data_IF_950496754582
#
_entry.id   IF_950496754582
#
_cell.length_a   1.000
_cell.length_b   1.000
_cell.length_c   1.000
_cell.angle_alpha   90.00
_cell.angle_beta   90.00
_cell.angle_gamma   90.00
#
_symmetry.space_group_name_H-M   'P 1'
#
loop_
_entity.id
_entity.type
_entity.pdbx_description
1 polymer ?
#
# COMPACT_ATOMS: atom_id res chain seq x y z
N UNK A 1 25.97 -24.87 29.20
CA UNK A 1 25.28 -23.56 29.39
C UNK A 1 25.49 -23.14 28.18
N UNK A 2 24.23 -22.79 27.73
CA UNK A 2 24.39 -22.17 26.50
C UNK A 2 24.16 -21.30 25.71
N UNK A 3 25.18 -20.67 24.67
CA UNK A 3 25.52 -18.74 24.49
C UNK A 3 24.00 -18.25 24.61
N UNK A 4 22.84 -18.79 24.72
CA UNK A 4 21.53 -18.16 25.20
C UNK A 4 21.08 -17.49 26.29
N UNK A 5 22.11 -18.71 27.40
CA UNK A 5 22.29 -17.71 28.87
C UNK A 5 23.05 -16.66 29.32
N UNK A 6 23.73 -16.64 28.81
CA UNK A 6 25.25 -15.61 28.64
C UNK A 6 24.08 -13.86 27.85
N UNK A 7 23.79 -14.08 26.91
CA UNK A 7 23.26 -12.75 26.20
C UNK A 7 22.19 -12.78 27.02
N UNK A 8 21.22 -13.34 27.77
CA UNK A 8 20.07 -13.05 29.08
C UNK A 8 20.86 -12.01 30.10
N UNK A 9 21.95 -13.08 30.40
CA UNK A 9 22.73 -12.30 31.57
C UNK A 9 22.96 -10.79 31.66
N UNK A 10 23.43 -11.01 30.39
CA UNK A 10 24.25 -9.56 29.94
C UNK A 10 23.52 -8.47 29.50
N UNK A 11 21.78 -8.69 29.21
CA UNK A 11 21.07 -7.64 28.93
C UNK A 11 20.26 -7.35 29.92
N UNK A 12 20.13 -8.59 31.41
CA UNK A 12 19.65 -7.90 32.62
C UNK A 12 21.00 -7.14 33.34
N UNK A 13 21.50 -7.62 33.14
CA UNK A 13 23.47 -6.54 33.60
C UNK A 13 22.48 -5.53 33.20
N UNK A 14 22.55 -5.01 31.79
CA UNK A 14 22.40 -3.79 31.20
C UNK A 14 20.79 -2.91 32.03
N UNK A 15 20.36 -3.71 32.00
CA UNK A 15 18.94 -3.37 32.60
C UNK A 15 19.24 -3.08 33.93
N UNK A 16 20.22 -3.40 34.60
CA UNK A 16 19.96 -3.31 36.10
C UNK A 16 19.93 -1.83 36.85
N UNK A 17 19.12 -1.08 37.37
CA UNK A 17 18.87 -0.44 38.33
C UNK A 17 18.12 0.57 38.10
N UNK A 18 17.44 1.37 36.87
CA UNK A 18 17.10 2.39 36.10
C UNK A 18 15.33 2.40 36.39
N UNK A 19 14.72 1.49 36.64
CA UNK A 19 13.60 1.19 36.48
C UNK A 19 12.47 1.96 37.30
N UNK A 20 12.89 3.21 38.50
CA UNK A 20 12.45 4.31 39.39
C UNK A 20 12.85 5.47 38.68
N UNK A 21 13.67 5.77 37.29
CA UNK A 21 13.95 6.70 36.91
C UNK A 21 13.09 6.68 35.86
N UNK A 22 12.69 5.75 35.03
CA UNK A 22 11.88 5.41 34.27
C UNK A 22 10.47 5.77 34.35
N UNK A 23 10.19 5.50 35.45
CA UNK A 23 8.76 5.83 36.05
C UNK A 23 8.61 7.05 36.39
N UNK A 24 9.61 8.02 36.79
CA UNK A 24 9.59 9.07 36.97
C UNK A 24 9.65 10.59 35.81
N UNK A 25 9.94 9.67 35.04
CA UNK A 25 10.40 10.41 33.73
C UNK A 25 8.53 10.45 32.70
N UNK A 26 8.19 9.39 32.87
CA UNK A 26 6.61 9.18 32.28
C UNK A 26 5.27 8.79 33.44
N UNK A 27 5.08 9.59 34.29
CA UNK A 27 3.93 9.30 34.81
C UNK A 27 2.71 8.77 34.10
N UNK A 28 2.64 7.94 34.69
CA UNK A 28 0.86 7.04 34.19
C UNK A 28 -0.14 8.29 33.99
N UNK A 29 -1.05 8.67 33.11
CA UNK A 29 -2.22 9.29 33.09
C UNK A 29 -3.76 8.89 33.57
N UNK A 30 -3.91 8.94 34.96
CA UNK A 30 -5.17 8.34 36.01
C UNK A 30 -6.21 8.63 34.72
N UNK A 31 -6.66 7.60 34.33
CA UNK A 31 -8.24 7.39 33.77
C UNK A 31 -8.97 7.76 34.64
N UNK A 32 -9.83 8.07 34.73
CA UNK A 32 -10.93 8.59 35.54
C UNK A 32 -11.91 7.79 35.12
N UNK A 33 -13.02 6.59 35.77
CA UNK A 33 -13.89 5.83 35.94
C UNK A 33 -15.11 6.53 34.53
N UNK A 34 -15.22 6.23 34.39
CA UNK A 34 -17.09 6.72 33.58
C UNK A 34 -17.42 6.16 32.45
N UNK A 35 -18.26 5.46 32.33
CA UNK A 35 -19.32 5.11 31.24
C UNK A 35 -19.38 4.48 29.92
N UNK A 36 -19.07 2.75 30.81
CA UNK A 36 -20.62 2.14 29.71
C UNK A 36 -20.31 2.24 27.79
N UNK A 37 -20.34 0.99 27.19
CA UNK A 37 -20.10 0.84 25.88
C UNK A 37 -21.65 0.76 25.35
N UNK A 38 -21.62 1.47 23.88
CA UNK A 38 -22.57 0.84 23.09
C UNK A 38 -22.37 1.67 22.04
N UNK A 39 -22.91 1.03 20.93
CA UNK A 39 -22.19 1.30 19.50
C UNK A 39 -22.47 2.58 18.25
N UNK A 40 -22.09 3.02 17.88
CA UNK A 40 -22.13 4.45 17.02
C UNK A 40 -22.98 3.85 15.43
N UNK A 41 -24.14 3.67 15.43
CA UNK A 41 -24.49 3.00 13.95
C UNK A 41 -24.98 4.76 13.58
N UNK A 42 -25.38 4.52 12.40
CA UNK A 42 -25.64 6.15 11.65
C UNK A 42 -26.71 6.70 11.86
N UNK A 43 -27.24 8.04 12.44
CA UNK A 43 -28.07 8.99 12.76
C UNK A 43 -27.55 10.62 12.10
N UNK A 44 -28.48 10.82 11.45
CA UNK A 44 -27.89 12.75 10.86
C UNK A 44 -29.21 13.39 12.29
N UNK A 45 -28.76 14.38 12.41
CA UNK A 45 -29.35 15.68 12.56
C UNK A 45 -28.46 16.89 12.76
N UNK A 46 -29.11 17.63 11.81
CA UNK A 46 -28.11 19.00 11.68
C UNK A 46 -28.36 19.59 12.80
N UNK A 47 -27.07 20.82 13.05
CA UNK A 47 -27.39 22.10 13.13
C UNK A 47 -25.90 22.57 13.83
N UNK A 48 -25.08 23.41 13.02
CA UNK A 48 -24.19 23.94 13.81
C UNK A 48 -23.25 24.57 12.34
N UNK A 49 -23.86 25.20 11.03
CA UNK A 49 -23.21 26.09 10.19
C UNK A 49 -22.14 26.84 10.51
N UNK A 50 -20.83 26.46 11.42
CA UNK A 50 -19.43 26.83 10.39
C UNK A 50 -19.08 27.01 9.18
N UNK A 51 -19.60 28.07 8.33
CA UNK A 51 -19.59 28.27 7.06
C UNK A 51 -18.05 28.64 7.55
N UNK A 52 -16.99 27.95 7.16
CA UNK A 52 -16.03 27.61 6.18
C UNK A 52 -16.36 28.12 4.82
N UNK A 53 -16.57 29.14 4.64
CA UNK A 53 -16.68 29.74 3.43
C UNK A 53 -14.99 29.59 3.03
N UNK A 54 -14.90 28.14 1.58
CA UNK A 54 -13.75 27.64 1.10
C UNK A 54 -13.03 28.70 0.58
N UNK A 55 -11.85 28.76 0.24
CA UNK A 55 -10.88 29.51 -0.42
C UNK A 55 -11.89 29.08 -2.22
N UNK A 56 -12.45 30.27 -2.03
CA UNK A 56 -12.93 30.13 -3.84
C UNK A 56 -11.94 29.55 -4.64
N UNK A 57 -12.19 28.34 -5.10
CA UNK A 57 -11.23 27.78 -5.77
C UNK A 57 -9.85 28.68 -6.78
N UNK A 58 -9.25 28.83 -5.97
CA UNK A 58 -8.00 29.25 -6.56
C UNK A 58 -7.64 29.00 -7.47
N UNK A 59 -7.90 29.69 -8.92
CA UNK A 59 -7.45 29.39 -10.35
C UNK A 59 -6.04 29.94 -10.23
N UNK A 60 -5.09 28.55 -9.22
CA UNK A 60 -4.05 28.63 -8.96
C UNK A 60 -3.85 28.43 -11.26
N UNK A 61 -3.15 29.57 -11.80
CA UNK A 61 -3.50 29.92 -12.92
C UNK A 61 -2.68 28.55 -14.00
N UNK A 62 -3.14 28.41 -14.79
CA UNK A 62 -2.98 27.26 -16.04
C UNK A 62 -1.35 27.89 -16.32
N UNK A 63 -1.01 28.75 -16.00
CA UNK A 63 0.13 29.38 -16.20
C UNK A 63 0.94 29.29 -15.07
N UNK A 64 1.75 28.03 -14.53
CA UNK A 64 2.69 27.73 -14.09
C UNK A 64 3.46 26.34 -14.01
N UNK A 65 2.55 25.66 -15.09
CA UNK A 65 3.34 24.28 -15.28
C UNK A 65 4.37 24.37 -15.19
N UNK A 66 5.43 23.92 -14.75
CA UNK A 66 7.19 23.84 -14.91
C UNK A 66 7.38 23.36 -16.52
N UNK A 67 9.06 23.06 -17.07
CA UNK A 67 8.73 22.50 -18.21
C UNK A 67 8.31 21.27 -18.11
N UNK A 68 7.43 19.93 -18.34
CA UNK A 68 6.85 18.63 -18.41
C UNK A 68 7.76 17.99 -19.10
N UNK A 69 7.84 16.79 -18.23
CA UNK A 69 8.84 15.31 -19.01
C UNK A 69 8.11 14.78 -19.64
N UNK A 70 8.45 15.38 -21.09
CA UNK A 70 7.89 14.41 -22.34
C UNK A 70 8.62 13.32 -22.39
N UNK A 71 8.14 12.14 -22.98
CA UNK A 71 8.60 11.02 -22.81
C UNK A 71 8.64 10.50 -24.59
N UNK A 72 8.28 11.25 -25.10
CA UNK A 72 7.88 10.90 -26.23
C UNK A 72 6.77 9.92 -26.77
N UNK A 73 6.88 9.78 -28.33
CA UNK A 73 6.20 8.43 -29.12
C UNK A 73 6.48 7.56 -28.07
N UNK A 74 6.47 7.03 -27.47
CA UNK A 74 7.19 5.71 -26.66
C UNK A 74 5.84 4.55 -26.18
N UNK A 75 6.05 3.16 -26.26
CA UNK A 75 5.09 2.46 -25.70
C UNK A 75 4.73 2.60 -24.22
N UNK A 76 4.11 3.03 -23.53
CA UNK A 76 4.15 3.28 -22.39
C UNK A 76 3.92 2.11 -21.21
N UNK A 77 3.59 1.34 -22.21
CA UNK A 77 3.60 0.02 -21.36
C UNK A 77 4.71 -0.98 -21.35
N UNK A 78 5.47 -0.85 -22.43
CA UNK A 78 7.31 -1.42 -22.54
C UNK A 78 7.89 -1.04 -21.34
N UNK A 79 7.45 1.20 -21.59
CA UNK A 79 8.57 1.66 -21.01
C UNK A 79 7.81 1.71 -19.12
N UNK A 80 7.07 1.09 -19.17
CA UNK A 80 6.28 1.08 -17.57
C UNK A 80 7.20 -0.04 -16.48
N UNK A 81 6.67 -1.64 -17.63
CA UNK A 81 7.63 -2.75 -17.38
C UNK A 81 9.06 -2.56 -17.37
N UNK A 82 9.68 -2.10 -17.95
CA UNK A 82 11.31 -1.66 -18.33
C UNK A 82 11.29 -1.06 -17.08
N UNK A 83 10.57 -0.17 -16.40
CA UNK A 83 10.93 1.23 -14.97
C UNK A 83 10.69 0.04 -14.16
N UNK A 84 9.27 -0.52 -13.92
CA UNK A 84 8.77 -1.36 -12.75
C UNK A 84 10.27 -2.69 -12.44
N UNK A 85 10.58 -3.17 -13.58
CA UNK A 85 11.68 -4.13 -13.28
C UNK A 85 13.11 -3.56 -12.89
N UNK A 86 13.10 -2.39 -13.15
CA UNK A 86 14.25 -1.62 -12.78
C UNK A 86 14.41 -1.40 -11.27
N UNK A 87 13.20 -1.14 -10.45
CA UNK A 87 13.08 -0.92 -9.39
C UNK A 87 12.76 -2.31 -8.88
N UNK A 88 12.84 -3.52 -9.17
CA UNK A 88 12.71 -4.62 -8.91
C UNK A 88 11.37 -5.33 -8.56
N UNK A 89 10.07 -4.65 -9.42
CA UNK A 89 8.96 -5.37 -9.28
C UNK A 89 9.14 -6.94 -10.62
N UNK A 90 8.14 -7.87 -10.01
CA UNK A 90 7.86 -8.64 -11.00
C UNK A 90 7.15 -7.92 -11.98
N UNK A 91 6.80 -8.67 -13.54
CA UNK A 91 5.49 -7.76 -14.36
C UNK A 91 5.27 -9.02 -14.76
N UNK A 92 3.68 -9.48 -15.04
CA UNK A 92 3.24 -10.30 -16.00
C UNK A 92 2.15 -9.48 -16.80
N UNK A 93 2.10 -10.60 -18.02
CA UNK A 93 0.48 -9.91 -18.49
C UNK A 93 -0.50 -11.34 -18.36
N UNK A 94 -1.47 -10.37 -18.63
CA UNK A 94 -2.79 -10.84 -18.48
C UNK A 94 -3.91 -10.78 -19.56
N UNK A 95 -4.90 -11.73 -20.03
CA UNK A 95 -5.50 -11.11 -21.26
C UNK A 95 -7.05 -10.33 -20.42
N UNK A 96 -7.17 -10.99 -19.55
CA UNK A 96 -8.51 -10.07 -18.68
C UNK A 96 -8.29 -10.50 -17.10
N UNK A 97 -8.73 -9.45 -16.49
CA UNK A 97 -8.80 -9.55 -14.94
C UNK A 97 -9.41 -10.63 -14.32
N UNK A 98 -10.39 -12.19 -15.50
CA UNK A 98 -10.66 -13.14 -14.95
C UNK A 98 -9.50 -14.10 -14.28
N UNK A 99 -8.27 -13.70 -15.63
CA UNK A 99 -6.89 -14.42 -15.29
C UNK A 99 -6.67 -14.23 -14.99
N UNK A 100 -6.47 -13.44 -13.47
CA UNK A 100 -5.40 -12.61 -12.94
C UNK A 100 -5.37 -13.74 -11.24
N UNK A 101 -6.73 -14.62 -10.94
CA UNK A 101 -6.15 -15.56 -9.89
C UNK A 101 -5.47 -16.69 -10.10
N UNK A 102 -5.37 -17.42 -11.85
CA UNK A 102 -4.72 -18.49 -12.29
C UNK A 102 -2.88 -18.05 -11.80
N UNK A 103 -3.21 -16.46 -12.79
CA UNK A 103 -1.56 -15.62 -13.16
C UNK A 103 -1.24 -16.05 -11.31
N UNK A 104 -2.14 -14.97 -10.57
CA UNK A 104 -1.25 -15.37 -9.23
C UNK A 104 -0.81 -16.52 -8.60
N UNK A 105 -1.82 -17.37 -8.74
CA UNK A 105 -1.11 -19.12 -7.92
C UNK A 105 -0.41 -19.46 -8.92
N UNK A 106 -0.05 -19.24 -10.46
CA UNK A 106 1.52 -19.68 -10.90
C UNK A 106 2.49 -19.39 -10.11
N UNK A 107 2.36 -17.72 -10.26
CA UNK A 107 3.61 -16.80 -9.75
C UNK A 107 3.87 -17.71 -8.18
N UNK A 108 2.76 -17.56 -7.45
CA UNK A 108 2.89 -18.21 -5.94
C UNK A 108 3.79 -19.55 -5.90
N UNK A 109 3.15 -20.15 -7.07
CA UNK A 109 4.06 -21.87 -7.26
C UNK A 109 5.67 -21.52 -7.55
N UNK A 110 6.15 -20.40 -8.24
CA UNK A 110 7.21 -20.40 -8.69
C UNK A 110 8.55 -19.52 -7.63
N UNK A 111 7.36 -19.08 -6.28
CA UNK A 111 8.15 -18.33 -5.92
C UNK A 111 8.38 -19.07 -4.07
N UNK A 112 7.81 -20.48 -4.49
CA UNK A 112 7.30 -21.16 -3.31
C UNK A 112 6.50 -20.83 -1.96
N UNK A 113 5.81 -20.14 -2.47
CA UNK A 113 4.51 -19.37 -1.68
C UNK A 113 3.30 -19.73 -1.86
N UNK A 114 2.77 -20.86 -2.64
CA UNK A 114 1.57 -21.86 -3.44
C UNK A 114 0.49 -22.06 -1.75
N UNK A 115 1.01 -22.04 -0.87
CA UNK A 115 0.21 -22.19 -0.07
C UNK A 115 0.22 -20.68 0.96
N UNK A 116 0.51 -20.11 0.49
CA UNK A 116 0.46 -18.99 1.37
C UNK A 116 -1.09 -17.79 1.33
N UNK A 117 -1.34 -17.17 2.81
CA UNK A 117 -2.88 -17.31 2.61
C UNK A 117 -2.88 -15.57 1.75
N UNK A 118 -3.96 -15.81 1.14
CA UNK A 118 -4.34 -14.76 0.50
C UNK A 118 -5.41 -13.45 1.24
N UNK A 119 -4.95 -11.96 0.83
CA UNK A 119 -6.29 -11.30 1.05
C UNK A 119 -6.36 -10.81 0.20
N UNK A 120 -7.40 -10.55 -0.39
CA UNK A 120 -8.29 -9.82 -1.71
C UNK A 120 -9.10 -8.54 -0.85
N UNK A 121 -8.78 -7.72 -1.86
CA UNK A 121 -9.49 -6.09 -1.72
C UNK A 121 -10.52 -6.49 -2.26
N UNK A 122 -12.12 -6.02 -1.16
CA UNK A 122 -13.08 -6.26 -1.97
C UNK A 122 -13.61 -5.66 -3.14
N UNK A 123 -12.75 -4.54 -4.03
CA UNK A 123 -13.18 -4.57 -5.38
C UNK A 123 -12.21 -5.40 -6.77
N UNK A 124 -11.99 -6.53 -5.85
CA UNK A 124 -11.84 -7.58 -7.10
C UNK A 124 -12.30 -9.32 -5.87
N UNK A 125 -13.08 -9.30 -5.16
CA UNK A 125 -13.49 -10.02 -4.42
C UNK A 125 -14.51 -11.12 -4.93
N UNK A 126 -15.23 -10.59 -6.03
CA UNK A 126 -15.59 -11.26 -7.56
C UNK A 126 -15.34 -12.15 -8.10
N UNK A 127 -13.68 -11.84 -8.62
CA UNK A 127 -13.21 -12.90 -9.45
C UNK A 127 -12.73 -14.28 -8.38
N UNK A 128 -12.85 -15.74 -9.29
CA UNK A 128 -12.61 -16.63 -8.49
C UNK A 128 -11.29 -16.81 -8.00
N UNK A 129 -10.77 -16.50 -6.84
CA UNK A 129 -9.71 -16.59 -6.05
C UNK A 129 -9.70 -17.97 -5.47
N UNK A 130 -8.83 -18.59 -5.04
CA UNK A 130 -8.82 -19.81 -4.41
C UNK A 130 -9.50 -19.02 -2.88
N UNK A 131 -9.16 -20.27 -1.85
CA UNK A 131 -9.59 -20.05 -0.35
C UNK A 131 -8.49 -18.41 0.24
N UNK A 132 -9.64 -17.50 0.41
CA UNK A 132 -9.06 -16.06 0.79
C UNK A 132 -9.91 -15.51 1.91
N UNK A 133 -9.02 -14.33 2.75
CA UNK A 133 -9.97 -13.22 3.51
C UNK A 133 -10.47 -12.36 3.33
N UNK A 134 -11.18 -11.32 3.37
CA UNK A 134 -11.57 -10.45 3.55
C UNK A 134 -10.96 -9.41 4.54
N UNK A 135 -11.12 -8.23 5.34
CA UNK A 135 -10.50 -7.06 5.77
C UNK A 135 -12.04 -6.33 6.72
N UNK A 136 -12.76 -7.71 7.45
CA UNK A 136 -11.46 -7.10 8.85
C UNK A 136 -11.68 -8.43 9.70
N UNK A 137 -9.98 -8.57 10.12
CA UNK A 137 -10.01 -9.57 10.90
C UNK A 137 -8.76 -10.79 10.93
N UNK A 138 -8.13 -10.32 9.57
CA UNK A 138 -6.87 -11.14 8.93
C UNK A 138 -5.69 -10.67 9.91
N UNK A 139 -4.97 -11.20 10.18
CA UNK A 139 -3.67 -10.58 11.19
C UNK A 139 -2.97 -10.13 9.81
N UNK A 140 -2.96 -9.39 9.15
CA UNK A 140 -2.05 -8.71 8.05
C UNK A 140 -0.42 -8.63 8.17
N UNK A 141 0.02 -8.90 9.61
CA UNK A 141 1.64 -9.02 9.85
C UNK A 141 2.06 -11.03 9.98
N UNK A 142 0.95 -11.55 9.40
CA UNK A 142 1.45 -13.25 9.32
C UNK A 142 2.63 -12.98 8.15
N UNK A 143 3.47 -14.17 8.48
CA UNK A 143 4.52 -14.23 7.26
C UNK A 143 3.77 -15.22 6.36
N UNK A 144 4.45 -14.71 5.33
CA UNK A 144 4.27 -15.22 3.76
C UNK A 144 2.54 -14.80 3.65
N UNK A 145 1.82 -13.95 3.96
CA UNK A 145 0.79 -13.49 3.17
C UNK A 145 0.65 -12.90 2.33
N UNK A 146 -0.41 -12.56 1.73
CA UNK A 146 -0.15 -12.16 0.09
C UNK A 146 -1.27 -11.12 0.16
N UNK A 147 -1.23 -9.78 -0.13
CA UNK A 147 -2.79 -9.23 -0.51
C UNK A 147 -2.47 -9.02 -2.07
N UNK A 148 -3.95 -8.80 -2.94
CA UNK A 148 -4.08 -8.38 -4.08
C UNK A 148 -5.00 -7.25 -3.82
N UNK A 149 -4.69 -5.99 -4.66
CA UNK A 149 -5.39 -4.60 -4.96
C UNK A 149 -5.49 -4.40 -6.10
N UNK A 150 -6.25 -4.03 -6.94
CA UNK A 150 -6.07 -2.77 -7.99
C UNK A 150 -5.10 -1.62 -7.87
N UNK A 151 -4.96 -1.43 -8.81
CA UNK A 151 -4.81 -0.06 -9.10
C UNK A 151 -5.76 1.02 -9.93
N UNK A 152 -5.27 2.54 -9.44
CA UNK A 152 -6.12 3.61 -9.85
C UNK A 152 -5.53 4.16 -11.27
N UNK A 153 -4.62 3.92 -11.10
CA UNK A 153 -3.15 4.41 -12.41
C UNK A 153 -2.15 3.82 -12.48
N UNK A 154 -1.13 3.89 -13.17
CA UNK A 154 0.18 3.23 -13.10
C UNK A 154 1.23 4.65 -13.81
N UNK A 155 2.07 4.76 -13.59
CA UNK A 155 2.78 5.98 -14.21
C UNK A 155 4.30 4.79 -15.13
N UNK A 156 3.99 5.40 -16.32
CA UNK A 156 5.27 4.98 -17.06
C UNK A 156 7.32 5.59 -16.45
N UNK A 157 6.99 6.51 -16.27
CA UNK A 157 7.98 7.38 -16.16
C UNK A 157 9.10 6.64 -15.03
N UNK A 158 8.45 5.97 -14.10
CA UNK A 158 8.89 5.73 -12.72
C UNK A 158 8.64 4.28 -12.72
N UNK A 159 7.90 3.48 -13.02
CA UNK A 159 7.07 2.24 -12.91
C UNK A 159 6.76 1.79 -11.65
N UNK A 160 5.77 2.99 -11.57
CA UNK A 160 5.09 2.81 -10.40
C UNK A 160 3.48 3.17 -10.40
N UNK A 161 2.91 2.33 -9.54
CA UNK A 161 1.64 2.12 -9.84
C UNK A 161 0.68 3.27 -8.68
N UNK A 162 -0.50 3.82 -8.86
CA UNK A 162 -1.06 4.81 -8.08
C UNK A 162 -2.44 3.78 -7.22
N UNK A 163 -2.55 3.77 -6.22
CA UNK A 163 -3.34 3.43 -5.33
C UNK A 163 -4.16 4.03 -4.22
N UNK A 164 -5.53 4.58 -4.63
CA UNK A 164 -6.40 5.09 -4.05
C UNK A 164 -6.86 4.48 -2.70
N UNK A 165 -6.71 4.98 -1.57
CA UNK A 165 -7.68 4.31 -0.51
C UNK A 165 -9.09 4.31 -0.64
N UNK A 166 -9.54 3.55 -0.35
CA UNK A 166 -11.25 3.63 0.21
C UNK A 166 -11.31 2.12 0.95
N UNK A 167 -13.43 2.08 1.40
CA UNK A 167 -13.65 0.72 1.92
C UNK A 167 -13.21 -0.55 1.31
N UNK A 168 -13.40 -0.22 0.14
CA UNK A 168 -12.73 -0.82 -0.95
C UNK A 168 -11.74 -1.68 -0.57
N UNK A 169 -10.63 -0.54 -0.73
CA UNK A 169 -9.25 -0.64 -1.37
C UNK A 169 -8.29 0.05 -0.16
N UNK A 170 -8.39 -0.89 1.50
CA UNK A 170 -7.67 0.01 2.39
C UNK A 170 -6.34 -0.10 2.55
N UNK A 171 -5.75 1.38 2.73
CA UNK A 171 -4.22 0.92 2.50
C UNK A 171 -3.13 0.38 3.18
N UNK A 172 -3.70 -0.20 3.54
CA UNK A 172 -3.25 -1.52 4.74
C UNK A 172 -2.88 -2.51 4.03
N UNK A 173 -3.59 -2.91 2.88
CA UNK A 173 -3.03 -4.03 1.68
C UNK A 173 -1.95 -3.64 1.14
N UNK A 174 -1.52 -2.16 0.92
CA UNK A 174 -0.48 -1.82 0.16
C UNK A 174 0.88 -2.17 1.23
N UNK A 175 0.52 -2.53 1.88
CA UNK A 175 1.98 -2.37 3.18
C UNK A 175 2.47 -3.80 3.72
N UNK A 176 1.14 -4.14 4.01
CA UNK A 176 1.77 -4.80 5.28
C UNK A 176 1.72 -6.64 4.91
N UNK A 177 1.30 -6.79 3.76
CA UNK A 177 1.77 -8.00 3.45
C UNK A 177 3.19 -8.18 2.50
N UNK A 178 3.87 -9.90 2.94
CA UNK A 178 5.27 -10.08 2.33
C UNK A 178 5.11 -9.84 1.03
N UNK A 179 4.31 -10.08 0.80
CA UNK A 179 4.18 -10.22 -1.14
C UNK A 179 2.59 -9.09 -1.29
N UNK A 180 2.61 -8.10 -2.09
CA UNK A 180 1.94 -7.39 -2.73
C UNK A 180 1.65 -7.76 -4.19
N UNK A 181 0.78 -8.02 -4.98
CA UNK A 181 0.08 -8.07 -5.93
C UNK A 181 -0.77 -7.31 -6.23
N UNK A 182 -0.60 -6.26 -7.97
CA UNK A 182 -1.12 -5.17 -7.66
C UNK A 182 -2.32 -5.60 -9.83
N UNK A 183 -3.24 -5.37 -9.44
CA UNK A 183 -3.91 -5.49 -10.94
C UNK A 183 -4.05 -3.97 -11.59
N UNK A 184 -3.17 -4.37 -12.71
CA UNK A 184 -3.18 -2.83 -13.66
C UNK A 184 -3.73 -2.91 -14.69
N UNK A 185 -4.83 -2.16 -15.48
CA UNK A 185 -5.54 -1.98 -16.38
C UNK A 185 -4.22 -0.84 -17.77
N UNK A 186 -4.23 -1.55 -18.84
CA UNK A 186 -3.42 -1.40 -19.65
C UNK A 186 -3.56 0.53 -20.30
N UNK A 187 -4.99 0.30 -20.46
CA UNK A 187 -5.26 1.85 -20.58
C UNK A 187 -5.57 2.84 -19.59
N UNK A 188 -4.75 2.10 -17.99
CA UNK A 188 -4.62 3.30 -17.08
C UNK A 188 -3.18 3.72 -16.69
N UNK A 189 -2.09 3.22 -17.71
CA UNK A 189 -0.88 3.46 -17.47
C UNK A 189 -0.69 5.11 -18.49
N UNK A 190 -0.23 5.35 -17.29
CA UNK A 190 -0.03 7.24 -17.84
C UNK A 190 1.09 7.59 -18.16
N UNK A 191 1.68 8.60 -18.42
CA UNK A 191 3.15 8.91 -18.95
C UNK A 191 3.88 9.50 -18.21
N UNK A 192 3.14 10.51 -17.30
CA UNK A 192 4.26 11.14 -15.81
C UNK A 192 3.70 11.04 -14.97
N UNK A 193 4.05 11.70 -13.98
CA UNK A 193 3.92 11.87 -12.59
C UNK A 193 2.39 12.94 -12.81
N UNK A 194 2.45 14.10 -13.22
CA UNK A 194 1.59 14.93 -13.50
C UNK A 194 0.47 14.36 -13.92
N UNK A 195 1.08 13.26 -15.10
CA UNK A 195 -0.72 13.18 -15.92
C UNK A 195 -1.58 11.99 -14.70
N UNK A 196 -0.39 11.19 -13.98
CA UNK A 196 -1.48 10.80 -12.67
C UNK A 196 -2.50 11.58 -12.17
N UNK A 197 -1.73 12.68 -11.39
CA UNK A 197 -2.99 13.69 -10.62
C UNK A 197 -3.37 14.30 -11.41
N UNK A 198 -3.39 14.50 -12.85
CA UNK A 198 -4.29 15.27 -14.29
C UNK A 198 -5.54 14.16 -13.84
N UNK A 199 -5.37 13.00 -14.12
CA UNK A 199 -6.54 11.87 -13.80
C UNK A 199 -7.10 11.41 -12.27
N UNK A 200 -6.60 11.96 -11.28
CA UNK A 200 -7.49 12.27 -9.97
C UNK A 200 -7.67 12.90 -9.89
N UNK A 201 -7.74 14.34 -10.77
CA UNK A 201 -8.77 15.45 -10.22
C UNK A 201 -9.81 15.40 -11.58
N UNK A 202 -9.50 14.45 -12.80
CA UNK A 202 -10.58 14.39 -13.67
C UNK A 202 -11.64 13.42 -13.05
N UNK A 203 -10.93 12.89 -12.76
CA UNK A 203 -12.21 11.49 -11.83
C UNK A 203 -12.70 11.39 -10.57
N UNK A 204 -12.11 11.92 -9.59
CA UNK A 204 -12.00 12.18 -8.43
C UNK A 204 -12.52 13.06 -7.72
N UNK A 205 -14.11 13.34 -7.28
CA UNK A 205 -14.61 14.78 -6.96
C UNK A 205 -13.88 14.88 -5.47
N UNK A 206 -13.57 14.06 -4.65
CA UNK A 206 -13.05 14.45 -3.23
C UNK A 206 -11.83 13.27 -2.76
N UNK A 207 -10.88 14.02 -2.32
CA UNK A 207 -9.76 13.22 -2.57
C UNK A 207 -9.88 12.42 -1.25
N UNK A 208 -9.09 11.34 -1.16
CA UNK A 208 -9.30 10.05 -0.54
C UNK A 208 -8.12 9.94 1.00
N UNK A 209 -8.92 9.30 1.94
CA UNK A 209 -7.54 9.86 3.27
C UNK A 209 -6.14 9.69 2.60
N UNK A 210 -5.73 8.82 1.65
CA UNK A 210 -4.34 8.73 1.04
C UNK A 210 -4.60 8.37 -0.22
N UNK A 211 -3.28 8.54 -1.05
CA UNK A 211 -3.39 8.39 -2.55
C UNK A 211 -1.85 8.14 -2.13
N UNK A 212 -1.41 6.67 -2.49
CA UNK A 212 -0.15 5.76 -2.15
C UNK A 212 0.16 6.05 -4.00
N UNK A 213 1.32 6.43 -3.96
CA UNK A 213 2.75 6.25 -5.22
C UNK A 213 3.35 4.98 -4.80
N UNK A 214 3.33 3.83 -5.66
CA UNK A 214 4.61 2.56 -4.74
C UNK A 214 5.35 2.17 -5.85
N UNK A 215 6.54 2.28 -5.62
CA UNK A 215 7.08 2.00 -6.77
C UNK A 215 8.76 1.22 -6.21
N UNK A 216 7.88 -0.14 -6.79
CA UNK A 216 8.71 -1.56 -6.27
C UNK A 216 8.69 -1.96 -4.87
N UNK A 217 9.48 -3.07 -4.61
CA UNK A 217 9.12 -3.75 -3.10
C UNK A 217 9.94 -2.86 -1.97
N UNK A 218 9.37 -3.02 -0.93
CA UNK A 218 10.35 -1.82 0.39
C UNK A 218 11.68 -2.22 0.05
N UNK A 219 12.47 -1.59 0.19
CA UNK A 219 13.94 -1.73 0.33
C UNK A 219 14.18 -0.41 1.14
N UNK A 220 14.82 -0.95 2.11
CA UNK A 220 15.71 0.01 3.08
C UNK A 220 17.18 0.06 3.14
N UNK A 221 17.53 0.69 2.20
CA UNK A 221 18.91 0.68 2.25
C UNK A 221 19.86 1.54 3.20
N UNK A 222 19.93 1.64 4.26
CA UNK A 222 20.55 2.88 5.39
C UNK A 222 20.31 2.02 6.94
N UNK A 223 20.63 0.61 7.08
CA UNK A 223 20.76 0.01 8.23
C UNK A 223 22.23 -0.68 8.36
N UNK A 224 23.37 -0.06 8.75
CA UNK A 224 24.22 -0.59 8.59
C UNK A 224 25.32 -1.04 7.35
N UNK A 225 24.86 -0.74 6.46
CA UNK A 225 25.74 -0.61 4.44
C UNK A 225 25.13 -1.78 4.33
N UNK A 226 23.96 -2.53 4.81
CA UNK A 226 23.36 -3.79 4.02
C UNK A 226 22.00 -3.15 3.47
N UNK A 227 21.53 -3.75 2.51
CA UNK A 227 20.19 -3.57 2.05
C UNK A 227 19.60 -4.60 2.52
N UNK A 228 18.35 -4.03 3.34
CA UNK A 228 17.35 -4.29 4.52
C UNK A 228 15.97 -4.47 3.18
N UNK A 229 15.53 -5.27 2.94
CA UNK A 229 14.13 -6.28 1.96
C UNK A 229 12.70 -6.51 2.84
N UNK A 230 12.11 -5.31 3.15
CA UNK A 230 10.44 -5.80 3.61
C UNK A 230 10.70 -5.38 5.41
N UNK A 231 11.53 -4.46 5.83
CA UNK A 231 11.14 -3.89 7.27
C UNK A 231 10.17 -3.27 7.44
N UNK A 232 9.48 -2.66 6.32
CA UNK A 232 8.79 -1.55 6.48
C UNK A 232 7.63 -1.75 5.61
N UNK A 233 7.63 -3.00 4.69
CA UNK A 233 6.73 -2.90 3.23
C UNK A 233 6.74 -4.33 2.60
N UNK A 234 6.46 -4.16 1.23
CA UNK A 234 5.89 -5.63 0.70
C UNK A 234 8.08 -6.37 0.42
N UNK A 235 8.12 -7.48 0.80
CA UNK A 235 9.03 -7.73 -0.16
C UNK A 235 9.38 -8.27 -1.68
N UNK A 236 8.36 -8.60 -2.24
CA UNK A 236 7.69 -8.50 -3.51
C UNK A 236 6.87 -8.11 -3.52
N UNK A 237 6.77 -7.69 -4.96
CA UNK A 237 5.58 -6.95 -5.80
C UNK A 237 5.65 -7.39 -7.82
N UNK A 238 4.33 -8.20 -7.07
CA UNK A 238 3.91 -8.56 -8.60
C UNK A 238 2.94 -7.83 -9.43
N UNK A 239 3.47 -6.90 -10.54
CA UNK A 239 2.22 -6.40 -11.39
C UNK A 239 1.91 -7.50 -12.60
N UNK A 240 0.62 -7.12 -12.53
CA UNK A 240 -0.27 -7.94 -13.28
C UNK A 240 -1.06 -6.82 -14.19
N UNK A 241 -0.66 -6.64 -15.75
CA UNK A 241 -1.12 -6.22 -16.75
C UNK A 241 -1.99 -6.74 -17.38
N UNK A 242 -3.05 -5.79 -17.27
CA UNK A 242 -4.43 -6.67 -17.98
C UNK A 242 -4.38 -5.85 -19.26
N UNK A 243 -4.50 -6.24 -20.79
CA UNK A 243 -5.23 -5.92 -21.48
C UNK A 243 -6.76 -5.26 -21.32
N UNK A 244 -7.21 -4.39 -22.05
CA UNK A 244 -8.69 -3.27 -21.46
C UNK A 244 -9.14 -4.51 -22.90
N UNK A 245 -10.37 -4.65 -22.28
CA UNK A 245 -11.77 -5.72 -22.71
C UNK A 245 -12.28 -5.28 -23.93
#
# INVERSE_FOLDING_TARGET
MSGRDDILGRIRAALGSDRARLAAQFPAQTMGAGASAAPNAHAASGAGAASFAGPAASAASAAACGPAISLGGVDLVARFVAKAQQVSATCAHIATAADAPAAVDAYLREVGLADAPLVVAAALEALPWRAHGALPGADLRRDGLVSVTPSFTAIAETGSVVCLSSSATPTSLNFVAATHVVLVDRSAIVATMEDAWARVRATIATLPRAVNVITGPSRTADVEQTVQVGVHGPKRVLLLICDDA
#
